data_IF_203026796979
#
_entry.id   IF_203026796979
#
_cell.length_a   1.000
_cell.length_b   1.000
_cell.length_c   1.000
_cell.angle_alpha   90.00
_cell.angle_beta   90.00
_cell.angle_gamma   90.00
#
_symmetry.space_group_name_H-M   'P 1'
#
loop_
_entity.id
_entity.type
_entity.pdbx_description
1 polymer ?
#
# COMPACT_ATOMS: atom_id res chain seq x y z
N UNK A 1 -23.67 15.91 13.29
CA UNK A 1 -22.42 14.56 13.04
C UNK A 1 -23.61 13.37 12.64
N UNK A 2 -23.33 12.97 11.77
CA UNK A 2 -24.10 12.07 11.19
C UNK A 2 -22.93 10.72 11.77
N UNK A 3 -24.30 9.65 12.21
CA UNK A 3 -22.96 8.06 12.36
C UNK A 3 -21.94 7.64 12.10
N UNK A 4 -21.08 7.89 12.32
CA UNK A 4 -19.12 7.83 11.70
C UNK A 4 -19.17 6.82 10.56
N UNK A 5 -19.12 7.55 9.22
CA UNK A 5 -18.83 6.67 8.21
C UNK A 5 -17.58 5.52 8.45
N UNK A 6 -18.03 4.32 8.41
CA UNK A 6 -17.14 3.50 8.42
C UNK A 6 -16.22 3.20 7.02
N UNK A 7 -14.99 2.48 7.56
CA UNK A 7 -13.81 2.98 6.46
C UNK A 7 -13.51 1.63 6.52
N UNK A 8 -13.90 0.53 5.10
CA UNK A 8 -13.56 -0.92 5.20
C UNK A 8 -11.95 -0.47 4.90
N UNK A 9 -10.98 -0.66 5.58
CA UNK A 9 -9.54 -1.47 5.27
C UNK A 9 -9.10 -3.20 4.83
N UNK A 10 -8.75 -3.26 3.92
CA UNK A 10 -8.04 -4.68 3.58
C UNK A 10 -6.86 -4.54 3.76
N UNK A 11 -6.14 -5.58 4.39
CA UNK A 11 -4.48 -5.37 4.57
C UNK A 11 -4.43 -4.41 5.34
N UNK A 12 -5.39 -4.29 6.27
CA UNK A 12 -4.82 -3.22 7.51
C UNK A 12 -3.68 -3.63 8.86
N UNK A 13 -3.54 -5.42 8.72
CA UNK A 13 -2.34 -5.50 9.60
C UNK A 13 -1.14 -5.52 8.73
N UNK A 14 -1.34 -5.31 7.69
CA UNK A 14 -0.04 -4.98 7.41
C UNK A 14 0.66 -3.53 7.24
N UNK A 15 1.95 -3.38 6.78
CA UNK A 15 2.63 -1.92 7.20
C UNK A 15 2.13 -0.93 7.06
N UNK A 16 1.63 -0.34 6.14
CA UNK A 16 0.60 0.83 5.48
C UNK A 16 -0.14 0.54 5.99
N UNK A 17 -1.44 -0.33 6.32
CA UNK A 17 -2.51 -0.88 6.55
C UNK A 17 -2.46 -0.11 8.44
N UNK A 18 -1.28 -0.55 8.88
CA UNK A 18 -1.65 0.25 10.11
C UNK A 18 -1.10 1.54 9.90
N UNK A 19 -0.54 2.23 9.35
CA UNK A 19 -0.56 3.62 9.47
C UNK A 19 -1.71 4.49 8.66
N UNK A 20 -2.48 3.80 8.12
CA UNK A 20 -3.69 4.02 7.52
C UNK A 20 -4.79 4.39 8.69
N UNK A 21 -4.81 2.93 9.52
CA UNK A 21 -5.56 2.86 10.93
C UNK A 21 -5.28 4.52 11.37
N UNK A 22 -4.11 4.59 11.83
CA UNK A 22 -4.35 5.54 12.87
C UNK A 22 -3.82 6.60 12.32
N UNK A 23 -4.08 6.82 10.94
CA UNK A 23 -4.55 7.89 10.24
C UNK A 23 -6.06 8.67 10.36
N UNK A 24 -6.95 7.13 10.02
CA UNK A 24 -8.17 7.41 10.48
C UNK A 24 -8.52 7.59 11.62
N UNK A 25 -8.23 7.30 12.75
CA UNK A 25 -8.70 7.23 13.99
C UNK A 25 -8.27 8.64 14.43
N UNK A 26 -7.18 8.82 13.84
CA UNK A 26 -6.60 10.82 14.46
C UNK A 26 -7.72 11.50 13.90
N UNK A 27 -8.76 11.22 12.86
CA UNK A 27 -9.56 12.10 12.17
C UNK A 27 -11.11 11.72 12.77
N UNK A 28 -10.99 10.74 13.77
CA UNK A 28 -12.59 10.55 14.47
C UNK A 28 -13.25 9.36 13.38
N UNK A 29 -12.48 8.64 12.38
CA UNK A 29 -13.30 8.06 11.68
C UNK A 29 -13.29 6.29 12.11
N UNK A 30 -14.27 5.43 12.22
CA UNK A 30 -14.05 4.19 12.51
C UNK A 30 -13.88 3.37 11.17
N UNK A 31 -12.19 2.97 11.55
CA UNK A 31 -12.01 1.65 10.60
C UNK A 31 -12.67 0.33 10.98
N UNK A 32 -12.64 -0.26 9.70
CA UNK A 32 -13.21 -1.49 9.86
C UNK A 32 -12.12 -2.59 9.14
N UNK A 33 -11.32 -3.37 9.50
CA UNK A 33 -9.77 -4.39 9.19
C UNK A 33 -10.90 -5.60 8.41
N UNK A 34 -10.38 -5.91 7.54
CA UNK A 34 -10.98 -6.98 6.98
C UNK A 34 -9.60 -7.82 6.28
N UNK A 35 -9.16 -8.11 7.03
CA UNK A 35 -7.32 -8.98 7.04
C UNK A 35 -7.69 -10.50 7.24
N UNK A 36 -6.85 -11.56 7.00
CA UNK A 36 -6.16 -12.81 7.28
C UNK A 36 -6.31 -12.81 8.69
N UNK A 37 -5.38 -12.03 9.31
CA UNK A 37 -4.98 -12.28 10.31
C UNK A 37 -4.56 -10.75 11.44
N UNK A 38 -5.02 -10.22 12.93
CA UNK A 38 -4.64 -9.76 13.25
C UNK A 38 -3.09 -8.95 13.99
N UNK A 39 -2.48 -8.13 13.81
CA UNK A 39 -1.46 -7.53 14.23
C UNK A 39 -1.24 -7.13 15.02
N UNK A 40 -1.83 -7.45 16.07
CA UNK A 40 -1.79 -6.71 17.96
C UNK A 40 -1.14 -5.84 18.13
N UNK A 41 0.58 -6.28 18.00
CA UNK A 41 1.44 -6.01 18.70
C UNK A 41 1.96 -4.75 17.79
N UNK A 42 2.12 -4.98 16.28
CA UNK A 42 1.97 -3.54 15.40
C UNK A 42 1.18 -2.29 15.50
N UNK A 43 -0.20 -2.83 15.48
CA UNK A 43 -1.30 -1.77 16.08
C UNK A 43 -0.70 -1.31 17.61
N UNK A 44 -0.68 -1.88 18.47
CA UNK A 44 -0.08 -1.07 20.11
C UNK A 44 0.66 -0.35 19.46
N UNK A 45 1.74 -0.52 19.20
CA UNK A 45 2.85 -0.15 19.05
C UNK A 45 3.02 1.47 18.06
N UNK A 46 1.85 1.51 17.13
CA UNK A 46 2.04 2.48 16.02
C UNK A 46 0.29 3.61 16.41
N UNK A 47 -1.14 3.07 16.97
CA UNK A 47 -2.19 3.53 17.96
C UNK A 47 -1.84 3.94 19.06
N UNK A 48 -1.17 3.04 19.88
CA UNK A 48 -1.19 2.70 21.29
C UNK A 48 -2.56 2.27 21.79
N UNK A 49 -3.06 2.84 23.08
CA UNK A 49 -5.01 2.37 23.36
C UNK A 49 -5.89 2.36 22.45
N UNK A 50 -5.66 3.18 21.45
CA UNK A 50 -7.07 3.51 20.49
C UNK A 50 -6.65 1.51 19.58
N UNK A 51 -5.54 1.22 19.44
CA UNK A 51 -5.61 -0.16 18.94
C UNK A 51 -6.63 -0.97 19.10
N UNK A 52 -7.43 -0.88 20.64
CA UNK A 52 -8.47 -1.73 20.94
C UNK A 52 -9.74 -1.32 20.31
N UNK A 53 -9.97 0.19 20.33
CA UNK A 53 -10.92 0.59 19.23
C UNK A 53 -11.26 -0.19 17.69
N UNK A 54 -10.23 -0.79 17.48
CA UNK A 54 -9.94 -1.21 15.72
C UNK A 54 -11.13 -2.14 15.91
N UNK A 55 -12.15 -2.16 15.06
CA UNK A 55 -12.64 -3.56 14.23
C UNK A 55 -12.33 -4.51 13.41
N UNK A 56 -11.94 -5.80 13.68
CA UNK A 56 -11.37 -6.95 12.80
C UNK A 56 -12.28 -7.90 12.61
N UNK A 57 -12.18 -8.21 11.21
CA UNK A 57 -13.07 -9.54 10.42
C UNK A 57 -11.44 -10.55 9.93
N UNK A 58 -11.89 -11.04 10.53
CA UNK A 58 -10.67 -12.39 10.07
C UNK A 58 -11.38 -12.78 8.69
N UNK A 59 -10.93 -12.71 7.52
CA UNK A 59 -11.13 -12.98 6.54
C UNK A 59 -10.54 -13.23 4.82
N UNK A 60 -10.33 -13.86 3.85
CA UNK A 60 -9.78 -13.70 2.45
C UNK A 60 -10.55 -12.97 1.62
N UNK A 61 -9.81 -12.19 0.91
CA UNK A 61 -10.73 -11.76 -0.58
C UNK A 61 -11.11 -12.34 -1.30
N UNK A 62 -10.46 -13.83 -1.06
CA UNK A 62 -11.35 -14.82 -1.61
C UNK A 62 -13.12 -14.93 -1.26
N UNK A 63 -13.44 -14.94 0.15
CA UNK A 63 -14.26 -15.29 0.36
C UNK A 63 -14.97 -13.99 0.62
N UNK A 64 -15.60 -13.92 -1.08
CA UNK A 64 -16.91 -12.83 -1.30
C UNK A 64 -17.85 -12.96 -0.60
N UNK A 65 -18.36 -13.43 0.25
CA UNK A 65 -19.70 -14.02 0.56
C UNK A 65 -19.38 -13.02 2.06
N UNK A 66 -18.47 -13.20 3.11
CA UNK A 66 -17.86 -12.71 3.87
C UNK A 66 -17.54 -11.55 3.85
N UNK A 67 -16.62 -10.74 3.20
CA UNK A 67 -16.39 -9.56 2.32
C UNK A 67 -18.26 -8.76 2.32
N UNK A 68 -19.51 -9.41 1.41
CA UNK A 68 -19.88 -8.92 1.11
C UNK A 68 -21.54 -8.40 2.62
N UNK A 69 -20.60 -9.55 3.75
CA UNK A 69 -21.59 -9.31 4.41
C UNK A 69 -21.01 -8.26 5.30
N UNK A 70 -19.58 -8.08 5.48
CA UNK A 70 -18.89 -7.50 6.71
C UNK A 70 -19.62 -5.96 5.93
N UNK A 71 -19.15 -5.97 4.87
CA UNK A 71 -19.60 -4.72 4.34
C UNK A 71 -21.38 -3.56 4.58
N UNK A 72 -21.92 -4.92 4.74
CA UNK A 72 -23.62 -4.29 5.04
C UNK A 72 -23.55 -4.10 6.17
N UNK A 73 -23.03 -5.08 7.50
CA UNK A 73 -23.45 -5.15 8.53
C UNK A 73 -22.56 -3.92 9.42
N UNK A 74 -21.14 -3.63 8.34
CA UNK A 74 -20.57 -2.62 9.77
C UNK A 74 -21.02 -0.94 8.95
N UNK A 75 -21.77 -0.93 7.80
CA UNK A 75 -22.27 -0.35 7.22
C UNK A 75 -20.90 0.57 6.50
N UNK A 76 -20.16 0.27 5.67
CA UNK A 76 -18.96 0.40 4.88
C UNK A 76 -19.28 1.28 4.11
N UNK A 77 -19.01 2.75 4.16
CA UNK A 77 -19.01 4.29 3.05
C UNK A 77 -18.07 4.24 2.53
N UNK A 78 -16.61 3.87 3.11
CA UNK A 78 -15.02 4.12 1.87
C UNK A 78 -14.21 2.86 2.20
N UNK A 79 -13.60 2.34 1.34
CA UNK A 79 -12.93 1.33 1.40
C UNK A 79 -11.35 1.71 0.33
N UNK A 80 -10.26 1.23 1.56
CA UNK A 80 -9.09 1.40 1.23
C UNK A 80 -8.67 -0.09 1.01
N UNK A 81 -7.90 -0.09 -0.50
CA UNK A 81 -7.83 -1.55 -0.53
C UNK A 81 -6.11 -1.97 -0.82
N UNK A 82 -5.20 -2.04 0.63
CA UNK A 82 -4.21 -2.57 0.52
C UNK A 82 -3.53 -4.22 0.87
N UNK A 83 -4.62 -4.88 0.97
CA UNK A 83 -4.59 -6.56 0.56
C UNK A 83 -4.09 -6.86 -0.68
N UNK A 84 -2.82 -7.53 -0.47
CA UNK A 84 -1.82 -7.96 -2.04
C UNK A 84 -0.66 -9.14 -1.16
N UNK A 85 -0.31 -9.89 -2.08
CA UNK A 85 0.95 -10.77 -2.39
C UNK A 85 1.24 -9.76 -3.44
N UNK A 86 2.98 -9.53 -2.30
CA UNK A 86 4.28 -9.05 -2.66
C UNK A 86 4.90 -9.43 -3.68
N UNK A 87 5.67 -8.92 -4.52
CA UNK A 87 6.52 -8.89 -5.81
C UNK A 87 7.28 -10.65 -5.44
N UNK A 88 8.21 -11.23 -4.01
CA UNK A 88 8.72 -12.67 -3.88
C UNK A 88 7.45 -13.56 -4.06
N UNK A 89 6.19 -13.62 -3.27
CA UNK A 89 5.10 -14.38 -3.27
C UNK A 89 4.49 -14.33 -5.14
N UNK A 90 4.51 -13.57 -5.41
CA UNK A 90 3.89 -13.68 -6.77
C UNK A 90 4.64 -14.52 -7.82
N UNK A 91 6.10 -14.35 -7.83
CA UNK A 91 6.97 -14.80 -8.11
C UNK A 91 6.84 -16.68 -8.29
N UNK A 92 6.77 -16.55 -7.24
CA UNK A 92 6.98 -17.97 -6.48
C UNK A 92 5.54 -18.82 -6.74
N UNK A 93 4.58 -18.11 -6.48
CA UNK A 93 3.09 -18.94 -6.71
C UNK A 93 2.17 -17.86 -7.77
N UNK A 94 2.36 -17.77 -8.88
CA UNK A 94 2.11 -16.86 -9.86
C UNK A 94 0.12 -16.89 -9.70
N UNK A 95 -0.56 -18.36 -9.64
CA UNK A 95 -2.06 -18.82 -9.46
C UNK A 95 -2.37 -17.75 -8.31
N UNK A 96 -1.73 -18.01 -6.94
CA UNK A 96 -2.02 -17.08 -5.87
C UNK A 96 -1.64 -16.07 -5.97
N UNK A 97 -0.93 -14.96 -6.74
CA UNK A 97 -0.67 -13.83 -6.81
C UNK A 97 -2.14 -13.51 -7.53
N UNK A 98 -2.13 -14.14 -8.52
CA UNK A 98 -3.27 -13.91 -9.09
C UNK A 98 -4.85 -13.66 -8.86
N UNK A 99 -5.06 -14.80 -7.58
CA UNK A 99 -6.36 -14.71 -7.44
C UNK A 99 -6.19 -13.59 -5.93
N UNK A 100 -5.21 -13.62 -5.36
CA UNK A 100 -5.55 -12.21 -4.58
C UNK A 100 -5.33 -10.99 -4.68
N UNK A 101 -4.42 -10.90 -5.73
CA UNK A 101 -4.37 -9.35 -6.64
C UNK A 101 -4.89 -9.17 -7.61
N UNK A 102 -5.85 -10.03 -8.22
CA UNK A 102 -6.80 -9.54 -9.26
C UNK A 102 -7.82 -9.93 -8.66
N UNK A 103 -8.16 -11.25 -8.42
CA UNK A 103 -9.87 -12.03 -8.37
C UNK A 103 -10.41 -11.45 -7.10
N UNK A 104 -9.46 -11.43 -6.09
CA UNK A 104 -9.51 -10.63 -4.93
C UNK A 104 -9.86 -8.95 -4.80
N UNK A 105 -9.23 -8.18 -5.90
CA UNK A 105 -9.90 -6.87 -6.20
C UNK A 105 -10.86 -7.03 -7.03
N UNK A 106 -11.43 -7.81 -7.94
CA UNK A 106 -12.43 -7.84 -8.66
C UNK A 106 -14.03 -7.81 -7.50
N UNK A 107 -13.32 -9.36 -6.83
CA UNK A 107 -14.61 -9.35 -5.48
C UNK A 107 -14.71 -8.05 -4.66
N UNK A 108 -13.79 -6.99 -4.65
CA UNK A 108 -14.14 -5.93 -3.44
C UNK A 108 -14.97 -4.99 -4.75
N UNK A 109 -14.52 -4.79 -5.50
CA UNK A 109 -14.50 -3.89 -6.49
C UNK A 109 -16.57 -4.44 -7.12
N UNK A 110 -16.62 -5.40 -6.96
CA UNK A 110 -18.07 -6.21 -6.70
C UNK A 110 -18.58 -5.92 -5.92
N UNK A 111 -18.40 -6.35 -4.86
CA UNK A 111 -19.09 -5.71 -3.78
C UNK A 111 -19.53 -3.99 -3.07
N UNK A 112 -18.88 -3.36 -3.65
CA UNK A 112 -18.41 -1.91 -3.92
C UNK A 112 -20.17 -1.53 -4.62
N UNK A 113 -20.27 -2.39 -5.91
CA UNK A 113 -21.33 -2.43 -6.82
C UNK A 113 -22.43 -2.61 -6.19
N UNK A 114 -22.83 -4.19 -5.49
CA UNK A 114 -23.88 -4.74 -5.00
C UNK A 114 -24.45 -3.63 -3.76
N UNK A 115 -23.42 -2.76 -3.54
CA UNK A 115 -23.94 -1.95 -2.35
C UNK A 115 -24.70 -0.51 -3.25
N UNK A 116 -25.39 -0.75 -3.87
CA UNK A 116 -25.48 0.47 -5.08
C UNK A 116 -25.77 1.93 -4.63
N UNK A 117 -24.19 1.93 -4.50
CA UNK A 117 -24.09 3.52 -3.61
C UNK A 117 -23.83 3.82 -2.37
N UNK A 118 -23.80 2.98 -1.66
CA UNK A 118 -23.42 3.16 -0.47
C UNK A 118 -21.85 3.69 -0.01
N UNK A 119 -21.41 3.24 -1.26
CA UNK A 119 -19.76 3.27 -1.58
C UNK A 119 -19.50 4.33 -2.59
N UNK A 120 -18.91 5.61 -1.33
CA UNK A 120 -18.63 7.03 -1.81
C UNK A 120 -17.85 7.09 -2.51
N UNK A 121 -16.37 6.62 -1.96
CA UNK A 121 -15.36 6.22 -2.81
C UNK A 121 -14.86 4.94 -2.63
N UNK A 122 -13.60 4.62 -3.23
CA UNK A 122 -11.95 3.74 -2.70
C UNK A 122 -10.66 4.14 -3.21
N UNK A 123 -10.00 4.04 -2.33
CA UNK A 123 -8.77 3.56 -2.75
C UNK A 123 -8.14 2.82 -2.83
N UNK A 124 -7.01 2.36 -4.00
CA UNK A 124 -6.13 1.05 -3.93
C UNK A 124 -4.91 1.23 -4.13
N UNK A 125 -4.08 0.14 -3.67
CA UNK A 125 -2.56 0.09 -3.64
C UNK A 125 -2.69 -0.46 -5.07
N UNK A 126 -2.22 0.39 -6.17
CA UNK A 126 -1.42 0.17 -7.40
C UNK A 126 0.19 -0.15 -6.57
N UNK A 127 0.81 0.11 -7.71
CA UNK A 127 2.32 0.40 -7.23
C UNK A 127 3.19 1.09 -8.35
N UNK A 128 4.66 1.75 -8.34
CA UNK A 128 5.24 2.02 -9.10
C UNK A 128 5.97 1.00 -9.80
N UNK A 129 6.31 -0.54 -9.66
CA UNK A 129 6.34 -1.48 -10.57
C UNK A 129 5.40 -2.05 -11.52
N UNK A 130 4.78 -1.33 -11.42
CA UNK A 130 3.61 -1.29 -12.85
C UNK A 130 4.57 -0.68 -14.63
N UNK A 131 5.45 -0.13 -14.14
CA UNK A 131 6.56 -0.01 -15.09
C UNK A 131 7.69 -0.46 -15.25
N UNK A 132 7.79 -0.33 -16.35
CA UNK A 132 9.46 -1.39 -16.66
C UNK A 132 10.64 -0.60 -16.67
N UNK A 133 11.92 -1.07 -17.31
CA UNK A 133 13.08 -0.33 -16.86
C UNK A 133 13.08 0.79 -17.29
N UNK A 134 12.42 1.12 -18.59
CA UNK A 134 12.66 2.52 -19.58
C UNK A 134 11.92 3.48 -18.98
N UNK A 135 10.98 3.11 -18.19
CA UNK A 135 9.95 4.43 -17.93
C UNK A 135 10.97 5.81 -17.41
N UNK A 136 11.62 6.63 -18.38
CA UNK A 136 12.01 7.36 -17.96
C UNK A 136 11.23 8.75 -18.48
N UNK A 137 9.98 8.44 -18.75
CA UNK A 137 9.03 9.51 -18.98
C UNK A 137 7.73 9.32 -17.85
N UNK A 138 7.45 9.33 -16.89
CA UNK A 138 6.48 9.30 -15.65
C UNK A 138 5.32 10.26 -15.93
N UNK A 139 5.28 10.69 -17.02
CA UNK A 139 4.12 11.79 -17.85
C UNK A 139 3.11 10.92 -18.92
N UNK A 140 3.43 9.44 -19.45
CA UNK A 140 2.28 8.81 -20.40
C UNK A 140 1.41 7.82 -19.82
N UNK A 141 2.12 7.17 -18.99
CA UNK A 141 1.79 6.04 -18.64
C UNK A 141 1.19 4.98 -19.85
N UNK A 142 1.89 5.13 -20.48
CA UNK A 142 2.07 4.17 -21.94
C UNK A 142 3.18 3.79 -21.98
N UNK A 143 3.37 2.59 -21.90
CA UNK A 143 4.33 1.15 -22.42
C UNK A 143 4.65 1.30 -23.44
N UNK A 144 5.59 2.69 -24.36
CA UNK A 144 5.56 2.91 -25.55
C UNK A 144 7.25 2.32 -25.45
N UNK A 145 7.17 1.14 -25.67
CA UNK A 145 8.25 -0.22 -26.09
C UNK A 145 7.97 -1.17 -25.65
N UNK A 146 8.92 -2.41 -26.01
CA UNK A 146 9.08 -3.59 -25.43
C UNK A 146 8.86 -4.21 -24.18
N UNK A 147 9.30 -3.02 -22.95
CA UNK A 147 9.34 -3.46 -21.49
C UNK A 147 8.19 -2.94 -20.68
N UNK A 148 6.91 -3.83 -20.55
CA UNK A 148 6.06 -3.64 -19.69
C UNK A 148 6.92 -4.10 -18.20
N UNK A 149 5.74 -3.98 -17.05
CA UNK A 149 6.12 -4.42 -15.65
C UNK A 149 6.92 -6.01 -15.47
N UNK A 150 7.96 -5.88 -15.17
CA UNK A 150 9.23 -6.83 -15.36
C UNK A 150 8.97 -8.47 -14.15
N UNK A 151 7.15 -8.08 -13.57
CA UNK A 151 7.16 -9.27 -12.62
C UNK A 151 5.59 -9.20 -12.57
N UNK A 152 5.34 -10.47 -12.19
CA UNK A 152 3.94 -10.92 -12.24
C UNK A 152 3.09 -9.88 -11.12
N UNK A 153 3.38 -9.51 -9.85
CA UNK A 153 3.07 -8.36 -9.35
C UNK A 153 3.10 -7.09 -10.12
N UNK A 154 3.71 -6.37 -10.59
CA UNK A 154 3.85 -4.87 -11.44
C UNK A 154 2.81 -5.37 -12.52
N UNK A 155 2.65 -6.63 -13.12
CA UNK A 155 1.49 -6.73 -14.03
C UNK A 155 -0.16 -7.09 -13.61
N UNK A 156 -0.28 -7.68 -12.06
CA UNK A 156 -1.06 -7.97 -11.37
C UNK A 156 -1.70 -6.36 -10.90
N UNK A 157 -0.93 -5.66 -10.58
CA UNK A 157 -1.27 -3.93 -10.17
C UNK A 157 -1.68 -3.32 -11.22
N UNK A 158 -1.34 -3.24 -12.59
CA UNK A 158 -1.75 -2.81 -14.00
C UNK A 158 -2.97 -2.92 -14.20
N UNK A 159 -3.10 -4.70 -14.07
CA UNK A 159 -4.68 -5.16 -14.33
C UNK A 159 -5.40 -4.50 -13.43
N UNK A 160 -5.09 -4.41 -12.17
CA UNK A 160 -6.14 -3.94 -11.21
C UNK A 160 -6.67 -2.22 -11.83
N UNK A 161 -5.21 -1.48 -12.35
CA UNK A 161 -5.56 0.09 -12.51
C UNK A 161 -6.48 -0.27 -13.60
N UNK A 162 -6.66 -0.97 -14.74
CA UNK A 162 -7.37 -1.17 -15.71
C UNK A 162 -8.70 -1.54 -15.25
N UNK A 163 -9.08 -2.67 -14.43
CA UNK A 163 -10.14 -3.37 -14.03
C UNK A 163 -10.82 -2.06 -13.16
N UNK A 164 -10.44 -1.38 -12.52
CA UNK A 164 -10.98 -0.07 -12.06
C UNK A 164 -11.38 0.75 -12.88
N UNK A 165 -10.71 1.42 -13.97
CA UNK A 165 -11.28 2.24 -15.40
C UNK A 165 -12.38 1.62 -15.91
N UNK A 166 -12.94 0.05 -15.51
CA UNK A 166 -13.91 -0.66 -15.99
C UNK A 166 -15.19 -0.30 -15.70
N UNK A 167 -14.76 -0.73 -14.33
CA UNK A 167 -15.36 -1.02 -13.05
C UNK A 167 -16.45 0.90 -12.47
N UNK A 168 -15.65 1.91 -13.05
CA UNK A 168 -16.16 3.30 -13.34
C UNK A 168 -17.11 3.33 -14.84
N UNK A 169 -16.40 2.92 -15.77
CA UNK A 169 -17.40 3.05 -16.94
C UNK A 169 -18.23 2.30 -17.31
N UNK A 170 -18.59 0.94 -16.72
CA UNK A 170 -19.71 0.44 -16.46
C UNK A 170 -20.89 0.85 -15.62
N UNK A 171 -20.47 0.86 -14.63
CA UNK A 171 -21.30 0.81 -13.17
C UNK A 171 -20.79 2.49 -12.17
N UNK A 172 -20.10 3.42 -12.97
CA UNK A 172 -20.09 4.77 -12.17
C UNK A 172 -19.02 4.63 -11.04
N UNK A 173 -18.83 3.42 -10.21
CA UNK A 173 -17.55 3.37 -9.79
C UNK A 173 -16.24 3.64 -9.07
N UNK A 174 -16.43 5.34 -8.58
CA UNK A 174 -15.13 6.30 -8.53
C UNK A 174 -14.25 5.31 -7.55
N UNK A 175 -12.92 5.61 -8.20
CA UNK A 175 -11.62 5.25 -7.33
C UNK A 175 -10.37 5.87 -7.92
N UNK A 176 -9.35 5.63 -6.78
CA UNK A 176 -8.18 5.69 -7.14
C UNK A 176 -6.95 5.50 -6.94
N UNK A 177 -5.93 5.03 -7.62
CA UNK A 177 -4.69 3.37 -7.45
C UNK A 177 -4.46 4.82 -7.40
N UNK A 178 -3.04 4.59 -6.20
CA UNK A 178 -1.81 5.44 -5.57
C UNK A 178 -0.70 4.22 -5.69
N UNK A 179 0.06 5.05 -7.03
CA UNK A 179 1.30 4.20 -6.82
C UNK A 179 2.17 4.66 -5.60
N UNK A 180 3.14 4.43 -4.98
CA UNK A 180 4.12 4.50 -4.13
C UNK A 180 5.20 4.02 -4.53
N UNK A 181 6.46 4.53 -4.66
CA UNK A 181 7.68 3.57 -4.62
C UNK A 181 8.03 2.98 -3.66
N UNK A 182 9.29 3.50 -2.66
CA UNK A 182 9.79 2.39 -1.71
C UNK A 182 9.32 3.23 -0.49
N UNK A 183 8.34 2.55 0.08
CA UNK A 183 7.71 3.17 1.18
C UNK A 183 8.53 2.79 2.68
N UNK A 184 8.68 3.80 3.13
CA UNK A 184 9.75 3.29 4.42
C UNK A 184 9.22 4.20 5.73
N UNK A 185 9.46 3.84 7.11
CA UNK A 185 9.02 4.53 8.09
C UNK A 185 9.18 3.16 9.20
N UNK A 186 8.42 3.61 10.59
CA UNK A 186 8.27 2.28 11.52
C UNK A 186 8.04 1.40 11.32
N UNK A 187 8.04 0.26 11.90
CA UNK A 187 6.76 -0.84 11.73
C UNK A 187 7.21 -1.55 10.06
N UNK A 188 7.96 -1.05 8.83
CA UNK A 188 8.67 -1.58 8.40
C UNK A 188 9.42 -2.88 8.30
N UNK A 189 9.08 -4.09 8.23
CA UNK A 189 10.00 -5.29 8.60
C UNK A 189 10.28 -6.04 8.13
N UNK A 190 9.96 -6.17 6.41
CA UNK A 190 9.98 -7.18 5.38
C UNK A 190 9.57 -6.13 4.10
N UNK A 191 10.11 -7.12 3.01
CA UNK A 191 10.13 -6.91 1.85
C UNK A 191 11.37 -6.64 1.16
N UNK A 192 11.52 -7.06 -0.35
CA UNK A 192 12.79 -6.54 -0.82
C UNK A 192 13.56 -5.22 -0.62
N UNK A 193 13.22 -4.36 -0.45
CA UNK A 193 13.45 -2.74 -0.27
C UNK A 193 13.17 -2.23 0.87
N UNK A 194 12.96 -3.29 2.03
CA UNK A 194 12.92 -2.78 3.74
C UNK A 194 14.40 -2.32 4.33
N UNK A 195 15.37 -2.47 3.75
CA UNK A 195 16.80 -2.02 4.15
C UNK A 195 16.64 -0.63 4.83
N UNK A 196 16.33 0.17 3.81
CA UNK A 196 15.82 1.67 4.67
C UNK A 196 15.89 1.83 6.13
N UNK A 197 14.64 1.61 6.42
CA UNK A 197 13.34 1.23 7.34
C UNK A 197 14.65 0.17 8.49
N UNK A 198 15.01 -0.79 7.90
CA UNK A 198 15.48 -1.54 9.36
C UNK A 198 16.95 -0.80 9.55
N UNK A 199 17.69 -0.35 8.69
CA UNK A 199 18.43 0.61 9.14
C UNK A 199 18.35 1.76 10.19
N UNK A 200 17.37 2.34 9.58
CA UNK A 200 16.90 3.25 10.77
C UNK A 200 16.30 2.53 12.21
N UNK A 201 16.51 1.71 12.03
CA UNK A 201 15.80 0.71 13.54
C UNK A 201 16.73 0.18 13.86
N UNK A 202 18.08 -0.25 13.29
CA UNK A 202 19.15 -0.72 13.60
C UNK A 202 20.08 0.51 14.71
N UNK A 203 20.01 1.40 13.84
CA UNK A 203 20.90 2.60 14.08
C UNK A 203 20.19 3.45 15.74
N UNK A 204 18.77 2.75 15.47
CA UNK A 204 18.29 3.40 17.28
C UNK A 204 18.91 1.97 18.17
N UNK A 205 18.83 1.04 17.57
CA UNK A 205 19.16 0.30 18.86
C UNK A 205 21.00 0.01 18.75
N UNK A 206 21.77 0.83 18.54
CA UNK A 206 22.93 0.87 18.11
C UNK A 206 23.78 -0.27 17.63
N UNK A 207 23.18 -1.01 16.81
CA UNK A 207 23.17 -2.23 16.04
C UNK A 207 23.80 -2.37 15.06
N UNK A 208 24.54 -2.61 14.13
CA UNK A 208 24.99 -2.89 12.92
C UNK A 208 24.44 -3.12 11.59
N UNK A 209 23.66 -2.83 10.67
CA UNK A 209 23.22 -3.26 9.85
C UNK A 209 23.48 -2.75 8.55
N UNK A 210 23.56 -4.07 7.14
CA UNK A 210 23.78 -3.91 5.82
C UNK A 210 22.47 -3.38 5.23
N UNK A 211 22.29 -2.42 4.47
CA UNK A 211 21.15 -2.37 2.90
C UNK A 211 22.03 -3.78 1.87
N UNK A 212 21.19 -4.32 1.51
CA UNK A 212 21.32 -5.34 0.83
C UNK A 212 21.52 -4.86 -0.44
N UNK A 213 21.12 -3.95 -0.87
CA UNK A 213 20.87 -3.41 -2.63
C UNK A 213 21.29 -2.19 -2.57
N UNK A 214 21.81 -1.46 -3.64
CA UNK A 214 21.94 -0.25 -4.15
C UNK A 214 21.48 0.46 -5.43
N UNK A 215 21.28 1.74 -5.88
CA UNK A 215 20.53 2.11 -6.80
C UNK A 215 19.80 3.60 -6.44
N UNK A 216 19.29 3.90 -7.23
CA UNK A 216 18.40 5.08 -7.32
C UNK A 216 16.89 4.93 -7.37
N UNK A 217 16.12 4.81 -6.37
CA UNK A 217 14.63 4.66 -6.45
C UNK A 217 13.78 5.99 -5.34
N UNK A 218 12.88 5.85 -5.90
CA UNK A 218 11.90 7.09 -5.12
C UNK A 218 11.68 6.49 -3.44
N UNK A 219 11.57 7.38 -2.71
CA UNK A 219 11.34 7.28 -1.04
C UNK A 219 10.24 7.86 -0.64
N UNK A 220 9.04 7.44 -0.46
CA UNK A 220 8.32 7.82 0.59
C UNK A 220 8.05 7.39 1.80
N UNK A 221 7.55 8.67 2.80
CA UNK A 221 7.43 8.08 3.73
C UNK A 221 5.98 8.03 4.64
N UNK A 222 6.45 6.97 4.75
CA UNK A 222 4.61 5.86 5.26
C UNK A 222 3.56 6.81 5.77
N UNK A 223 3.73 7.91 6.74
CA UNK A 223 2.79 8.42 7.18
C UNK A 223 2.10 9.55 6.04
N UNK A 224 2.50 10.02 5.01
CA UNK A 224 2.02 10.50 4.11
C UNK A 224 1.77 9.56 2.92
N UNK A 225 2.08 8.30 2.75
CA UNK A 225 1.45 7.47 2.17
C UNK A 225 0.18 7.21 3.07
N UNK A 226 -0.13 7.00 3.72
CA UNK A 226 -1.18 6.55 4.62
C UNK A 226 -2.41 8.02 4.38
N UNK A 227 -1.90 8.95 4.12
CA UNK A 227 -2.72 10.24 3.88
C UNK A 227 -3.34 10.43 2.98
N UNK A 228 -2.19 10.43 2.09
CA UNK A 228 -2.42 10.17 0.58
C UNK A 228 -3.68 9.03 0.52
N UNK A 229 -4.08 7.77 0.58
CA UNK A 229 -4.65 6.69 0.51
C UNK A 229 -6.09 7.08 1.15
N UNK A 230 -5.68 7.94 2.24
CA UNK A 230 -7.34 8.26 3.01
C UNK A 230 -8.03 9.58 2.39
N UNK A 231 -6.95 10.47 2.16
CA UNK A 231 -7.78 11.49 1.39
C UNK A 231 -8.24 11.16 0.10
N UNK A 232 -7.80 10.15 -0.79
CA UNK A 232 -8.01 9.39 -1.80
C UNK A 232 -9.58 8.47 -1.93
N UNK A 233 -9.34 8.11 -0.85
CA UNK A 233 -11.28 7.34 -0.64
C UNK A 233 -11.83 8.41 -0.11
N UNK A 234 -11.90 9.35 0.55
CA UNK A 234 -12.75 10.22 1.71
C UNK A 234 -13.04 11.42 0.40
N UNK A 235 -12.45 11.74 -0.30
CA UNK A 235 -12.68 12.89 -1.47
C UNK A 235 -12.21 12.38 -2.85
N UNK A 236 -12.50 11.16 -3.38
CA UNK A 236 -12.69 11.03 -4.88
C UNK A 236 -12.87 11.69 -5.57
N UNK A 237 -11.55 11.68 -6.98
CA UNK A 237 -12.55 12.47 -7.96
C UNK A 237 -13.08 11.83 -8.23
N UNK A 238 -14.26 12.72 -9.86
CA UNK A 238 -15.26 12.22 -10.33
C UNK A 238 -14.66 11.12 -11.32
N UNK A 239 -14.54 9.80 -10.82
CA UNK A 239 -13.64 9.31 -12.16
C UNK A 239 -13.03 7.90 -11.55
N UNK A 240 -12.54 7.47 -12.37
CA UNK A 240 -11.13 6.26 -11.86
C UNK A 240 -9.84 7.04 -12.58
N UNK A 241 -9.05 7.26 -11.28
CA UNK A 241 -7.76 7.95 -11.66
C UNK A 241 -6.55 6.93 -10.84
N UNK A 242 -5.09 7.16 -11.61
CA UNK A 242 -4.65 6.60 -10.59
C UNK A 242 -3.37 7.82 -10.80
N UNK A 243 -2.70 7.74 -9.84
CA UNK A 243 -1.75 8.82 -9.08
C UNK A 243 -0.36 7.87 -8.48
N UNK A 244 1.04 8.31 -9.03
CA UNK A 244 1.87 8.85 -8.57
C UNK A 244 2.37 9.51 -8.02
N UNK A 245 3.14 9.00 -6.12
CA UNK A 245 3.61 9.95 -5.20
C UNK A 245 4.56 10.55 -5.89
N UNK A 246 4.69 11.97 -5.20
CA UNK A 246 5.95 13.04 -5.41
C UNK A 246 6.98 12.23 -4.31
N UNK A 247 7.79 10.94 -5.33
CA UNK A 247 8.57 10.64 -4.48
C UNK A 247 10.04 11.33 -4.25
N UNK A 248 10.50 11.72 -3.20
CA UNK A 248 11.85 11.93 -3.33
C UNK A 248 13.13 11.18 -3.76
N UNK A 249 13.47 11.02 -4.96
CA UNK A 249 14.63 10.40 -5.82
C UNK A 249 15.74 10.77 -4.98
N UNK A 250 16.34 9.21 -4.73
CA UNK A 250 17.78 9.32 -3.75
C UNK A 250 18.67 7.97 -3.85
N UNK A 251 19.51 7.69 -4.32
CA UNK A 251 20.32 6.73 -3.66
C UNK A 251 20.12 6.13 -2.29
N UNK A 252 20.94 5.25 -2.59
CA UNK A 252 21.15 3.81 -1.27
C UNK A 252 21.94 4.39 -0.27
N UNK A 253 22.88 4.96 -0.94
CA UNK A 253 23.98 5.44 0.10
C UNK A 253 23.87 7.00 0.65
N UNK A 254 22.69 7.46 -0.41
CA UNK A 254 22.48 9.43 0.28
C UNK A 254 21.53 9.01 1.33
N UNK A 255 20.50 7.77 1.49
CA UNK A 255 19.69 7.78 2.60
C UNK A 255 20.45 7.17 3.48
N UNK A 256 21.35 6.25 3.47
CA UNK A 256 22.33 5.94 4.78
C UNK A 256 23.18 7.49 4.74
N UNK A 257 23.97 7.88 3.99
CA UNK A 257 24.25 9.61 4.70
C UNK A 257 23.08 10.36 5.30
N UNK A 258 22.04 10.42 4.67
CA UNK A 258 20.42 11.35 5.92
C UNK A 258 20.42 10.52 6.79
N UNK A 259 20.43 9.28 7.43
CA UNK A 259 20.43 8.49 8.60
C UNK A 259 21.62 9.32 9.35
N UNK A 260 23.34 9.26 8.83
CA UNK A 260 24.03 9.99 9.45
C UNK A 260 24.30 10.92 9.74
N UNK A 261 23.00 11.74 9.06
CA UNK A 261 23.20 13.54 9.11
C UNK A 261 22.24 13.65 10.80
N UNK A 262 21.25 12.76 10.78
CA UNK A 262 20.05 12.82 12.00
C UNK A 262 20.76 12.07 13.46
N UNK A 263 21.37 11.24 12.99
CA UNK A 263 21.87 10.15 13.91
C UNK A 263 23.86 10.36 13.94
N UNK A 264 24.68 11.56 14.61
CA UNK A 264 25.64 11.19 14.15
C UNK A 264 26.33 9.68 14.90
N UNK A 265 27.67 9.53 14.07
CA UNK A 265 28.38 7.90 14.70
C UNK A 265 27.39 6.77 14.10
N UNK A 266 26.37 6.91 13.09
CA UNK A 266 25.60 6.11 12.45
C UNK A 266 26.52 5.34 11.12
N UNK A 267 27.31 6.64 10.77
CA UNK A 267 28.41 5.65 9.79
C UNK A 267 28.92 4.74 10.08
N UNK A 268 29.48 4.29 11.23
CA UNK A 268 29.91 2.87 11.76
C UNK A 268 29.12 1.62 11.47
N UNK A 269 27.83 1.80 11.62
CA UNK A 269 26.87 1.09 11.97
C UNK A 269 26.08 0.80 10.34
N UNK A 270 25.79 1.95 9.41
CA UNK A 270 25.45 0.84 7.89
C UNK A 270 26.53 1.30 7.22
N UNK A 271 26.41 0.15 6.75
CA UNK A 271 26.76 -0.32 5.17
C UNK A 271 25.79 -0.61 3.81
N UNK A 272 26.34 -0.23 2.68
CA UNK A 272 25.26 0.05 2.45
C UNK A 272 26.50 -1.41 0.86
N UNK A 273 25.39 -2.27 0.22
CA UNK A 273 25.79 -3.32 -0.71
C UNK A 273 24.75 -4.15 -1.18
N UNK A 274 25.89 -4.89 -2.71
CA UNK A 274 24.80 -5.74 -3.39
C UNK A 274 24.21 -5.57 -4.58
N UNK A 275 23.49 -6.11 -5.49
CA UNK A 275 22.60 -6.05 -6.54
C UNK A 275 22.18 -4.44 -6.99
N UNK A 276 22.68 -3.79 -8.10
CA UNK A 276 21.70 -2.49 -8.07
C UNK A 276 20.05 -2.90 -8.08
N UNK A 277 18.97 -2.14 -7.41
CA UNK A 277 17.56 -2.40 -7.88
C UNK A 277 17.51 -1.48 -9.54
N UNK A 278 17.02 -1.70 -10.64
CA UNK A 278 16.44 -1.44 -11.58
C UNK A 278 15.47 0.00 -11.04
N UNK A 279 16.06 1.31 -11.89
CA UNK A 279 15.14 2.36 -11.55
C UNK A 279 13.28 1.68 -12.19
N UNK A 280 12.84 1.76 -11.52
CA UNK A 280 11.62 1.55 -11.33
C UNK A 280 11.07 2.72 -11.03
#
# INVERSE_FOLDING_TARGET
MTLHDSVLVTGGGGFIGTWVLRELVSRGLRPVVFDLQRNSERWEKVLGEEAAGVQFVAGSLLNRKLLDQTAREERVSHIIHLAALLTPHCQQDPVAGCEINVLGSVHLFEMARSLEGQIKGISYASSYAVYGPEADDATTGTTSGESGPPTFYGVYKLAVDHIAQQYWRHFGIASVGIRPHVVYGPERTMGLTAGPSLACRAVAQGEPYAINYTGSVGYDYVEDVASAFVEAALNPPRGSTVVDLPSELATTEEFAAAINRVAPGASSLISVSGPEIPRN
#
